data_IF_409393115268
#
_entry.id   IF_409393115268
#
_cell.length_a   1.000
_cell.length_b   1.000
_cell.length_c   1.000
_cell.angle_alpha   90.00
_cell.angle_beta   90.00
_cell.angle_gamma   90.00
#
_symmetry.space_group_name_H-M   'P 1'
#
loop_
_entity.id
_entity.type
_entity.pdbx_description
1 polymer ?
#
# COMPACT_ATOMS: atom_id res chain seq x y z
N UNK A 1 -2.42 -54.97 -4.31
CA UNK A 1 -1.67 -53.42 -4.27
C UNK A 1 -2.79 -52.99 -4.95
N UNK A 2 -3.15 -51.93 -4.28
CA UNK A 2 -4.56 -50.79 -4.54
C UNK A 2 -3.46 -49.75 -4.88
N UNK A 3 -3.76 -49.39 -6.03
CA UNK A 3 -3.36 -47.77 -6.79
C UNK A 3 -4.31 -47.28 -6.49
N UNK A 4 -3.84 -45.69 -5.14
CA UNK A 4 -4.67 -44.59 -4.98
C UNK A 4 -4.09 -44.01 -6.37
N UNK A 5 -4.99 -43.51 -7.65
CA UNK A 5 -4.90 -42.51 -8.15
C UNK A 5 -5.56 -41.58 -7.60
N UNK A 6 -4.32 -40.49 -7.22
CA UNK A 6 -4.33 -39.19 -6.64
C UNK A 6 -5.35 -38.20 -7.50
N UNK A 7 -6.27 -37.70 -7.34
CA UNK A 7 -7.04 -36.57 -8.50
C UNK A 7 -6.18 -35.78 -8.89
N UNK A 8 -6.28 -35.42 -10.58
CA UNK A 8 -4.91 -34.43 -11.23
C UNK A 8 -5.86 -33.57 -10.65
N UNK A 9 -5.04 -32.62 -10.02
CA UNK A 9 -5.56 -30.65 -10.08
C UNK A 9 -6.32 -30.59 -11.22
N UNK A 10 -7.05 -29.93 -11.32
CA UNK A 10 -7.88 -29.56 -12.87
C UNK A 10 -7.40 -28.05 -12.43
N UNK A 11 -6.38 -28.00 -13.40
CA UNK A 11 -5.67 -26.20 -14.04
C UNK A 11 -6.98 -25.93 -13.97
N UNK A 12 -7.00 -24.37 -13.39
CA UNK A 12 -7.94 -23.41 -13.38
C UNK A 12 -8.22 -22.89 -14.99
N UNK A 13 -9.36 -23.19 -15.15
CA UNK A 13 -10.23 -22.36 -16.52
C UNK A 13 -9.70 -20.99 -16.61
N UNK A 14 -8.58 -20.38 -17.63
CA UNK A 14 -8.58 -19.11 -17.77
C UNK A 14 -9.98 -18.31 -18.40
N UNK A 15 -10.66 -17.57 -18.08
CA UNK A 15 -12.10 -17.24 -18.81
C UNK A 15 -11.63 -15.43 -19.36
N UNK A 16 -12.29 -15.37 -19.83
CA UNK A 16 -12.33 -13.69 -20.73
C UNK A 16 -12.11 -12.60 -20.12
N UNK A 17 -12.59 -12.15 -18.49
CA UNK A 17 -12.20 -11.77 -17.52
C UNK A 17 -11.14 -11.45 -16.91
N UNK A 18 -10.84 -13.02 -17.08
CA UNK A 18 -8.79 -12.81 -16.20
C UNK A 18 -7.99 -12.37 -17.45
N UNK A 19 -8.14 -12.23 -18.59
CA UNK A 19 -7.75 -11.85 -19.59
C UNK A 19 -7.51 -10.31 -20.02
N UNK A 20 -9.14 -9.95 -19.85
CA UNK A 20 -9.08 -8.43 -19.78
C UNK A 20 -8.25 -7.78 -18.52
N UNK A 21 -8.28 -8.40 -16.99
CA UNK A 21 -7.28 -7.82 -16.09
C UNK A 21 -6.26 -7.91 -16.40
N UNK A 22 -6.03 -9.24 -16.83
CA UNK A 22 -4.15 -9.35 -17.25
C UNK A 22 -3.50 -7.78 -18.06
N UNK A 23 -4.31 -8.06 -19.31
CA UNK A 23 -4.04 -7.04 -20.43
C UNK A 23 -3.97 -5.38 -19.75
N UNK A 24 -5.01 -5.35 -18.41
CA UNK A 24 -5.45 -3.81 -17.90
C UNK A 24 -3.90 -3.64 -17.39
N UNK A 25 -3.62 -4.85 -16.50
CA UNK A 25 -2.72 -4.62 -15.46
C UNK A 25 -1.03 -4.67 -16.55
N UNK A 26 -1.22 -5.07 -17.68
CA UNK A 26 -0.46 -5.28 -18.40
C UNK A 26 -0.03 -3.60 -19.16
N UNK A 27 -1.31 -2.93 -19.76
CA UNK A 27 -0.92 -1.23 -20.03
C UNK A 27 -0.93 -0.23 -18.86
N UNK A 28 -0.96 -0.85 -17.57
CA UNK A 28 -0.67 0.23 -16.83
C UNK A 28 1.08 -0.06 -16.40
N UNK A 29 1.46 -1.06 -17.10
CA UNK A 29 3.69 -1.14 -17.05
C UNK A 29 4.17 0.26 -18.42
N UNK A 30 3.16 0.52 -19.30
CA UNK A 30 3.42 1.45 -20.26
C UNK A 30 4.47 2.63 -20.17
N UNK A 31 3.70 3.51 -19.20
CA UNK A 31 4.23 4.60 -18.52
C UNK A 31 5.81 4.25 -18.16
N UNK A 32 5.91 2.97 -17.67
CA UNK A 32 7.53 2.92 -17.11
C UNK A 32 8.63 2.32 -18.17
N UNK A 33 7.66 1.74 -18.88
CA UNK A 33 8.77 1.02 -20.34
C UNK A 33 8.87 1.40 -21.31
N UNK A 34 7.94 2.70 -21.52
CA UNK A 34 8.19 3.54 -22.99
C UNK A 34 8.99 4.20 -22.78
N UNK A 35 9.51 5.14 -21.74
CA UNK A 35 10.26 6.14 -21.29
C UNK A 35 11.11 5.55 -20.85
N UNK A 36 12.51 6.53 -21.51
CA UNK A 36 13.72 5.96 -21.09
C UNK A 36 13.85 5.98 -19.27
N UNK A 37 13.97 7.78 -19.43
CA UNK A 37 13.44 8.40 -17.79
C UNK A 37 12.73 8.21 -17.54
N UNK A 38 11.76 7.86 -16.30
CA UNK A 38 10.81 7.61 -15.35
C UNK A 38 11.17 8.94 -14.43
N UNK A 39 10.08 9.71 -14.45
CA UNK A 39 9.94 11.38 -13.98
C UNK A 39 9.90 11.21 -12.45
N UNK A 40 10.42 10.53 -11.72
CA UNK A 40 10.45 10.67 -10.06
C UNK A 40 11.29 11.72 -9.82
N UNK A 41 10.88 12.08 -8.54
CA UNK A 41 11.62 13.28 -7.72
C UNK A 41 12.94 12.91 -6.99
N UNK A 42 12.71 11.90 -6.82
CA UNK A 42 13.39 10.71 -5.42
C UNK A 42 14.19 9.90 -6.05
N UNK A 43 13.65 9.37 -7.41
CA UNK A 43 14.47 8.29 -7.72
C UNK A 43 15.73 8.03 -8.25
N UNK A 44 16.04 9.13 -9.36
CA UNK A 44 17.70 9.26 -9.10
C UNK A 44 18.41 9.50 -8.15
N UNK A 45 17.86 9.78 -6.36
CA UNK A 45 18.70 9.76 -5.55
C UNK A 45 18.85 8.11 -5.26
N UNK A 46 17.97 7.20 -5.26
CA UNK A 46 17.59 6.10 -4.52
C UNK A 46 18.22 5.34 -5.35
N UNK A 47 18.49 5.27 -6.35
CA UNK A 47 19.21 4.31 -7.80
C UNK A 47 20.68 4.92 -7.50
N UNK A 48 21.26 6.41 -7.28
CA UNK A 48 22.53 6.53 -6.96
C UNK A 48 23.02 5.68 -5.58
N UNK A 49 22.33 5.56 -4.38
CA UNK A 49 22.53 5.32 -2.83
C UNK A 49 22.92 3.76 -3.27
N UNK A 50 22.08 3.02 -4.62
CA UNK A 50 22.06 2.03 -4.36
C UNK A 50 23.72 1.15 -5.37
N UNK A 51 23.71 2.39 -6.40
CA UNK A 51 25.25 1.94 -6.90
C UNK A 51 26.03 2.11 -6.19
N UNK A 52 26.42 3.14 -5.17
CA UNK A 52 27.06 3.34 -4.49
C UNK A 52 27.55 2.57 -2.94
N UNK A 53 26.28 1.54 -2.73
CA UNK A 53 26.13 0.42 -1.90
C UNK A 53 27.07 -0.94 -2.70
N UNK A 54 26.38 -1.09 -4.06
CA UNK A 54 27.22 -1.82 -4.86
C UNK A 54 28.51 -1.63 -5.08
N UNK A 55 28.77 -0.23 -4.91
CA UNK A 55 30.36 -0.02 -5.39
C UNK A 55 31.44 -0.12 -4.41
N UNK A 56 31.02 -0.31 -2.65
CA UNK A 56 31.43 0.25 -1.47
C UNK A 56 32.74 -0.71 -1.37
N UNK A 57 32.37 -1.95 -1.83
CA UNK A 57 33.40 -2.94 -1.44
C UNK A 57 34.27 -2.88 -2.71
N UNK A 58 34.57 -2.25 -3.73
CA UNK A 58 35.27 -2.34 -4.73
C UNK A 58 36.42 -1.45 -3.83
N UNK A 59 38.00 -2.00 -4.02
CA UNK A 59 38.97 -1.37 -4.18
C UNK A 59 39.51 -0.31 -4.93
N UNK A 60 38.95 -0.57 -5.99
CA UNK A 60 38.97 0.76 -7.48
C UNK A 60 38.64 1.81 -6.97
N UNK A 61 37.27 1.89 -6.31
CA UNK A 61 36.71 3.00 -6.03
C UNK A 61 36.91 3.23 -4.48
N UNK A 62 38.15 3.47 -3.91
CA UNK A 62 38.35 3.69 -2.37
C UNK A 62 37.96 4.96 -2.18
N UNK A 63 37.67 5.89 -3.02
CA UNK A 63 37.49 7.35 -2.41
C UNK A 63 35.91 7.39 -1.73
N UNK A 64 35.20 6.68 -2.55
CA UNK A 64 34.01 6.53 -1.56
C UNK A 64 33.64 6.40 -0.51
N UNK A 65 34.72 5.74 0.05
CA UNK A 65 35.09 5.67 1.56
C UNK A 65 35.33 6.67 2.66
N UNK A 66 36.15 8.12 1.49
CA UNK A 66 36.44 9.00 2.39
C UNK A 66 35.02 10.25 2.51
N UNK A 67 34.00 9.88 1.64
CA UNK A 67 32.79 10.45 2.00
C UNK A 67 31.70 10.01 2.50
N UNK A 68 31.57 8.85 2.34
CA UNK A 68 30.41 7.76 3.01
C UNK A 68 30.77 6.80 3.47
N UNK A 69 29.77 6.87 4.89
CA UNK A 69 30.06 5.63 6.33
C UNK A 69 28.68 4.89 5.70
N UNK A 70 28.96 3.33 5.62
CA UNK A 70 27.81 2.70 5.91
C UNK A 70 27.18 2.52 6.84
N UNK A 71 25.79 2.43 6.88
CA UNK A 71 25.04 2.65 7.99
C UNK A 71 24.36 1.26 8.12
N UNK A 72 24.82 0.34 8.69
CA UNK A 72 24.19 -1.08 9.20
C UNK A 72 22.93 -1.13 9.79
N UNK A 73 22.39 0.11 10.49
CA UNK A 73 21.33 0.09 11.50
C UNK A 73 19.99 -0.33 10.64
N UNK A 74 19.35 -1.15 11.47
CA UNK A 74 18.29 -1.71 10.50
C UNK A 74 16.56 -0.90 10.97
N UNK A 75 16.84 0.16 10.53
CA UNK A 75 15.61 1.13 10.14
C UNK A 75 14.77 0.56 8.85
N UNK A 76 13.77 1.71 8.94
CA UNK A 76 12.83 1.11 7.98
C UNK A 76 13.35 1.53 6.41
N UNK A 77 12.65 1.64 5.24
CA UNK A 77 13.22 2.08 4.13
C UNK A 77 14.75 1.42 3.43
N UNK A 78 14.85 0.03 3.94
CA UNK A 78 15.35 -0.97 2.85
C UNK A 78 15.16 -1.60 1.54
N UNK A 79 13.97 -2.07 1.62
CA UNK A 79 13.38 -2.68 1.01
C UNK A 79 13.80 -2.30 -0.73
N UNK A 80 13.53 -1.33 -0.91
CA UNK A 80 13.75 -1.52 -2.37
C UNK A 80 14.87 -0.90 -2.91
N UNK A 81 15.76 -0.38 -1.99
CA UNK A 81 17.82 -0.36 -2.14
C UNK A 81 18.30 -1.70 -2.20
N UNK A 82 17.85 -2.27 -1.40
CA UNK A 82 18.43 -3.92 -1.31
C UNK A 82 18.35 -4.48 -2.80
N UNK A 83 16.82 -4.24 -2.89
CA UNK A 83 16.32 -5.04 -4.33
C UNK A 83 17.02 -4.99 -5.20
N UNK A 84 16.97 -3.06 -5.50
CA UNK A 84 18.10 -2.19 -6.24
C UNK A 84 19.37 -2.79 -6.28
N UNK A 85 20.12 -3.10 -5.52
CA UNK A 85 21.31 -3.39 -5.33
C UNK A 85 21.86 -4.24 -6.06
N UNK A 86 20.89 -5.34 -5.83
CA UNK A 86 20.92 -6.99 -5.70
C UNK A 86 20.79 -7.44 -7.62
N UNK A 87 19.80 -6.17 -8.06
CA UNK A 87 19.16 -5.98 -9.49
C UNK A 87 20.55 -5.25 -10.49
N UNK A 88 21.21 -4.44 -9.38
CA UNK A 88 22.52 -3.79 -10.36
C UNK A 88 23.61 -4.59 -10.81
N UNK A 89 23.89 -5.91 -10.15
CA UNK A 89 24.41 -7.21 -10.65
C UNK A 89 24.59 -7.99 -11.74
N UNK A 90 22.76 -7.67 -12.23
CA UNK A 90 22.38 -8.25 -13.73
C UNK A 90 22.34 -7.25 -15.00
N UNK A 91 21.56 -6.30 -13.94
CA UNK A 91 21.09 -5.17 -15.06
C UNK A 91 21.40 -3.77 -15.02
N UNK A 92 20.99 -2.80 -16.33
CA UNK A 92 21.63 -1.38 -16.08
C UNK A 92 20.71 -0.77 -15.20
N UNK A 93 21.22 0.16 -13.96
CA UNK A 93 20.70 0.94 -13.02
C UNK A 93 19.22 1.52 -13.63
N UNK A 94 19.19 2.22 -14.75
CA UNK A 94 17.84 2.70 -14.99
C UNK A 94 16.62 1.35 -15.30
N UNK A 95 16.87 -0.03 -15.84
CA UNK A 95 16.00 -1.49 -15.73
C UNK A 95 15.97 -1.70 -14.09
N UNK A 96 16.94 -1.78 -13.22
CA UNK A 96 16.82 -1.71 -12.04
C UNK A 96 15.76 -0.62 -11.00
N UNK A 97 15.18 0.57 -11.26
CA UNK A 97 14.67 1.20 -11.17
C UNK A 97 13.08 0.52 -11.86
N UNK A 98 13.02 0.83 -13.19
CA UNK A 98 11.76 0.21 -13.67
C UNK A 98 11.10 -1.02 -13.63
N UNK A 99 12.17 -2.01 -12.74
CA UNK A 99 11.69 -3.37 -11.90
C UNK A 99 10.91 -2.53 -10.86
N UNK A 100 11.75 -2.24 -10.05
CA UNK A 100 10.94 -1.51 -8.77
C UNK A 100 9.71 -1.17 -9.02
N UNK A 101 9.45 -0.12 -10.10
CA UNK A 101 7.96 0.67 -10.26
C UNK A 101 7.17 -0.67 -10.71
N UNK A 102 7.36 -1.09 -11.44
CA UNK A 102 6.79 -2.16 -11.94
C UNK A 102 6.12 -3.03 -10.90
N UNK A 103 6.77 -3.10 -10.03
CA UNK A 103 6.55 -4.24 -8.39
C UNK A 103 5.46 -3.08 -7.84
N UNK A 104 5.88 -2.16 -7.45
CA UNK A 104 4.94 -0.99 -7.25
C UNK A 104 3.40 -1.04 -7.46
N UNK A 105 3.52 -0.71 -8.97
CA UNK A 105 2.40 -0.06 -9.88
C UNK A 105 1.93 -1.54 -9.77
N UNK A 106 1.94 -3.02 -10.08
CA UNK A 106 1.38 -4.08 -10.31
C UNK A 106 1.06 -4.71 -8.72
N UNK A 107 1.87 -4.94 -7.94
CA UNK A 107 1.81 -4.61 -6.35
C UNK A 107 0.57 -4.39 -5.86
N UNK A 108 0.16 -3.50 -5.90
CA UNK A 108 -1.12 -2.53 -5.45
C UNK A 108 -2.20 -3.49 -5.64
N UNK A 109 -2.96 -3.17 -7.10
CA UNK A 109 -3.73 -4.12 -7.57
C UNK A 109 -4.09 -5.43 -7.23
N UNK A 110 -2.97 -6.06 -7.46
CA UNK A 110 -3.17 -7.78 -6.85
C UNK A 110 -2.97 -8.42 -5.56
N UNK A 111 -2.19 -7.18 -4.66
CA UNK A 111 -2.77 -7.20 -3.70
C UNK A 111 -4.51 -7.21 -2.59
N UNK A 112 -5.24 -6.12 -3.68
CA UNK A 112 -6.57 -6.12 -3.45
C UNK A 112 -6.96 -7.04 -3.94
N UNK A 113 -7.10 -7.34 -4.87
CA UNK A 113 -7.64 -8.95 -5.65
C UNK A 113 -7.43 -9.55 -4.88
N UNK A 114 -6.00 -9.96 -4.42
CA UNK A 114 -6.32 -10.42 -3.12
C UNK A 114 -7.23 -10.63 -1.53
N UNK A 115 -6.80 -9.87 -1.21
CA UNK A 115 -7.26 -8.99 0.03
C UNK A 115 -8.50 -9.22 -0.28
N UNK A 116 -9.41 -8.34 -0.62
CA UNK A 116 -11.12 -8.69 -1.23
C UNK A 116 -11.52 -9.78 -1.25
N UNK A 117 -10.55 -10.54 -2.15
CA UNK A 117 -10.96 -12.40 -2.16
C UNK A 117 -11.02 -12.93 -1.44
N UNK A 118 -10.27 -12.86 -0.42
CA UNK A 118 -9.80 -13.29 1.14
C UNK A 118 -11.21 -13.05 2.17
N UNK A 119 -11.64 -11.83 1.47
CA UNK A 119 -12.82 -11.11 2.58
C UNK A 119 -13.98 -11.74 2.32
N UNK A 120 -14.71 -11.26 1.05
CA UNK A 120 -15.72 -11.47 0.79
C UNK A 120 -15.67 -11.61 -1.42
N UNK A 121 -15.83 -12.73 -1.87
CA UNK A 121 -15.24 -13.12 -3.31
C UNK A 121 -16.05 -12.06 -4.27
N UNK A 122 -17.37 -11.68 -3.69
CA UNK A 122 -18.41 -11.34 -4.51
C UNK A 122 -17.60 -9.74 -4.76
N UNK A 123 -16.68 -8.86 -3.95
CA UNK A 123 -16.27 -7.58 -3.54
C UNK A 123 -15.46 -7.20 -4.28
N UNK A 124 -14.54 -8.14 -5.08
CA UNK A 124 -13.54 -8.53 -6.09
C UNK A 124 -13.58 -7.76 -7.16
N UNK A 125 -14.66 -6.70 -7.58
CA UNK A 125 -14.58 -5.85 -8.49
C UNK A 125 -14.28 -4.35 -8.07
N UNK A 126 -13.92 -4.34 -6.76
CA UNK A 126 -13.62 -3.15 -6.28
C UNK A 126 -12.07 -2.96 -5.98
N UNK A 127 -11.42 -4.17 -6.43
CA UNK A 127 -9.93 -4.23 -6.46
C UNK A 127 -9.58 -3.30 -7.84
N UNK A 128 -10.16 -2.81 -8.56
CA UNK A 128 -10.27 -2.07 -9.39
C UNK A 128 -9.87 -0.39 -9.37
N UNK A 129 -10.36 0.03 -7.76
CA UNK A 129 -9.47 1.14 -7.16
C UNK A 129 -8.20 1.25 -7.19
N UNK A 130 -7.80 -0.17 -6.71
CA UNK A 130 -6.23 -0.52 -6.65
C UNK A 130 -5.25 -0.07 -8.12
N UNK A 131 -6.21 -0.09 -9.06
CA UNK A 131 -5.57 0.29 -9.83
C UNK A 131 -5.53 1.72 -10.54
N UNK A 132 -6.57 1.96 -10.02
CA UNK A 132 -6.33 3.72 -10.53
C UNK A 132 -5.03 4.05 -9.28
N UNK A 133 -5.19 4.01 -8.09
CA UNK A 133 -4.13 3.90 -7.05
C UNK A 133 -2.96 3.24 -7.49
N UNK A 134 -2.71 2.51 -8.32
CA UNK A 134 -1.17 2.14 -9.28
C UNK A 134 -0.47 3.01 -8.92
N UNK A 135 -0.80 4.70 -9.78
CA UNK A 135 -0.29 5.63 -9.84
C UNK A 135 -0.59 7.09 -9.05
N UNK A 136 0.40 6.99 -7.75
CA UNK A 136 -0.27 7.91 -7.02
C UNK A 136 1.18 8.90 -6.12
N UNK A 137 0.58 10.04 -5.84
CA UNK A 137 1.50 11.04 -6.03
C UNK A 137 3.28 10.94 -5.11
N UNK A 138 3.02 9.71 -4.08
CA UNK A 138 4.04 9.48 -3.40
C UNK A 138 5.08 8.54 -4.31
N UNK A 139 4.05 7.67 -5.32
CA UNK A 139 4.76 7.50 -6.41
C UNK A 139 5.73 8.53 -7.26
N UNK A 140 5.31 9.38 -7.23
CA UNK A 140 6.17 10.48 -8.24
C UNK A 140 6.93 10.89 -7.64
N UNK A 141 6.72 11.44 -6.43
CA UNK A 141 7.40 11.89 -5.40
C UNK A 141 8.84 11.04 -5.68
N UNK A 142 8.89 9.41 -5.88
CA UNK A 142 10.26 8.37 -5.51
C UNK A 142 10.03 7.96 -4.43
N UNK A 143 9.16 7.78 -3.52
CA UNK A 143 8.60 7.21 -2.17
C UNK A 143 8.69 5.76 -2.61
N UNK A 144 9.90 5.06 -3.27
CA UNK A 144 9.35 3.52 -3.67
C UNK A 144 8.98 2.75 -2.45
N UNK A 145 10.15 3.34 -1.38
CA UNK A 145 9.86 2.25 -0.39
C UNK A 145 8.34 2.14 0.44
N UNK A 146 8.00 3.39 0.43
CA UNK A 146 6.62 3.54 0.83
C UNK A 146 5.45 2.71 -0.14
N UNK A 147 5.70 3.12 -1.44
CA UNK A 147 4.87 2.66 -2.58
C UNK A 147 4.52 1.34 -2.41
N UNK A 148 6.35 0.26 -2.35
CA UNK A 148 5.95 -1.00 -2.27
C UNK A 148 5.60 -1.49 -0.85
N UNK A 149 5.39 -0.78 -0.13
CA UNK A 149 4.90 -1.12 1.51
C UNK A 149 3.02 -0.86 1.50
N UNK A 150 2.62 -0.62 0.18
CA UNK A 150 1.41 -0.39 0.72
C UNK A 150 0.69 -1.69 -0.04
N UNK A 151 1.11 -2.13 -0.97
CA UNK A 151 0.90 -3.61 -1.34
C UNK A 151 1.00 -4.65 -0.75
N UNK A 152 1.93 -4.91 0.24
CA UNK A 152 2.59 -5.55 0.80
C UNK A 152 1.84 -5.48 2.48
N UNK A 153 1.26 -4.44 2.77
CA UNK A 153 0.45 -3.94 3.44
C UNK A 153 -0.67 -4.71 3.79
N UNK A 154 -1.49 -4.61 2.15
CA UNK A 154 -2.74 -5.13 2.00
C UNK A 154 -2.57 -7.23 1.98
N UNK A 155 -1.55 -7.33 1.58
CA UNK A 155 -1.46 -8.15 1.53
C UNK A 155 -0.93 -9.47 2.59
N UNK A 156 -0.07 -8.80 3.84
CA UNK A 156 0.27 -8.97 4.94
C UNK A 156 -1.50 -9.29 5.82
N UNK A 157 -2.11 -8.16 6.08
CA UNK A 157 -3.50 -7.90 6.33
C UNK A 157 -4.63 -9.24 6.12
N UNK A 158 -4.66 -9.18 4.42
CA UNK A 158 -5.54 -10.57 3.82
C UNK A 158 -5.20 -11.78 4.50
N UNK A 159 -3.35 -11.89 4.23
CA UNK A 159 -2.91 -12.97 4.98
C UNK A 159 -3.17 -13.49 6.40
N UNK A 160 -3.07 -12.46 7.41
CA UNK A 160 -3.70 -12.39 8.82
C UNK A 160 -5.33 -12.87 8.80
N UNK A 161 -6.12 -12.44 7.63
CA UNK A 161 -7.44 -12.34 7.95
C UNK A 161 -7.44 -13.80 7.64
N UNK A 162 -7.02 -14.53 6.79
CA UNK A 162 -7.31 -15.68 6.25
C UNK A 162 -7.08 -16.71 7.14
N UNK A 163 -5.63 -16.47 7.55
CA UNK A 163 -4.91 -17.25 8.74
C UNK A 163 -5.20 -17.41 10.12
N UNK A 164 -5.96 -16.51 10.26
CA UNK A 164 -6.08 -16.51 12.08
C UNK A 164 -6.60 -17.05 12.95
N UNK A 165 -7.39 -17.75 12.20
CA UNK A 165 -8.09 -18.94 13.32
C UNK A 165 -7.45 -19.94 13.07
N UNK A 166 -6.28 -20.25 12.66
CA UNK A 166 -5.39 -21.58 12.40
C UNK A 166 -3.28 -21.11 12.79
N UNK A 167 -3.66 -19.94 13.40
CA UNK A 167 -2.64 -19.06 14.24
C UNK A 167 -2.69 -19.89 15.47
N UNK A 168 -2.51 -21.15 15.98
CA UNK A 168 -2.89 -21.77 17.35
C UNK A 168 -1.58 -22.79 17.95
N UNK A 169 -1.76 -22.79 18.99
CA UNK A 169 -0.63 -23.49 19.22
C UNK A 169 -0.36 -24.94 19.04
N UNK A 170 -1.12 -25.77 19.05
CA UNK A 170 -1.53 -26.77 18.15
C UNK A 170 -0.71 -27.10 16.61
N UNK A 171 -1.10 -26.48 16.01
CA UNK A 171 -0.34 -25.70 14.56
C UNK A 171 0.57 -24.95 14.69
N UNK A 172 1.27 -24.34 15.49
CA UNK A 172 2.80 -24.45 15.87
C UNK A 172 4.05 -25.27 15.39
N UNK A 173 3.54 -26.65 15.87
CA UNK A 173 4.64 -27.50 15.23
C UNK A 173 4.36 -27.53 13.42
N UNK A 174 3.89 -27.30 12.93
CA UNK A 174 4.24 -26.93 11.34
C UNK A 174 4.72 -25.70 11.28
N UNK A 175 4.87 -24.50 12.29
CA UNK A 175 5.01 -23.18 11.83
C UNK A 175 4.33 -22.63 10.31
N UNK A 176 4.49 -23.31 9.19
CA UNK A 176 4.01 -22.23 8.11
C UNK A 176 3.20 -21.14 8.04
N UNK A 177 2.08 -20.94 8.67
CA UNK A 177 1.23 -19.67 8.75
C UNK A 177 2.36 -18.76 9.73
N UNK A 178 2.72 -19.05 10.63
CA UNK A 178 2.64 -17.65 11.73
C UNK A 178 4.25 -17.56 11.01
N UNK A 179 5.12 -18.21 10.31
CA UNK A 179 6.23 -17.78 9.96
C UNK A 179 6.25 -16.89 8.45
N UNK A 180 4.65 -17.36 7.90
CA UNK A 180 5.10 -16.34 6.54
C UNK A 180 4.53 -15.22 6.79
N UNK A 181 3.52 -15.09 8.34
CA UNK A 181 3.02 -13.87 8.82
C UNK A 181 3.87 -12.55 9.30
N UNK A 182 4.99 -13.11 10.13
CA UNK A 182 6.88 -13.18 10.79
C UNK A 182 7.37 -12.08 9.42
N UNK A 183 7.67 -13.27 8.58
CA UNK A 183 8.20 -12.60 7.08
C UNK A 183 7.69 -11.52 6.32
N UNK A 184 6.25 -11.57 6.40
CA UNK A 184 5.47 -10.35 5.44
C UNK A 184 5.74 -9.12 7.00
N UNK A 185 5.38 -9.38 7.82
CA UNK A 185 5.39 -8.16 8.96
C UNK A 185 7.00 -7.59 9.20
N UNK A 186 8.54 -8.09 8.65
CA UNK A 186 9.03 -8.16 8.60
C UNK A 186 9.53 -7.41 7.16
N UNK A 187 8.75 -7.46 5.91
CA UNK A 187 9.04 -6.73 5.14
C UNK A 187 8.34 -5.65 5.09
N UNK A 188 6.64 -5.51 5.80
CA UNK A 188 6.16 -4.09 5.85
C UNK A 188 7.34 -3.44 6.49
N UNK A 189 7.75 -3.73 7.53
CA UNK A 189 8.70 -2.80 8.88
C UNK A 189 9.94 -2.16 7.75
N UNK A 190 10.34 -2.77 7.27
CA UNK A 190 11.59 -3.09 6.41
C UNK A 190 11.40 -2.10 5.13
N UNK A 191 10.53 -2.12 4.69
CA UNK A 191 9.77 -1.45 3.40
C UNK A 191 9.47 0.25 3.89
N UNK A 192 8.50 0.15 4.81
CA UNK A 192 8.22 1.37 5.28
C UNK A 192 7.48 1.26 6.48
N UNK A 193 8.44 2.12 7.50
CA UNK A 193 7.61 2.04 9.25
C UNK A 193 5.70 2.74 9.30
N UNK A 194 5.77 3.77 8.22
CA UNK A 194 4.24 4.18 8.76
C UNK A 194 3.35 2.69 8.32
N UNK A 195 3.45 2.55 7.29
CA UNK A 195 2.17 1.47 7.04
C UNK A 195 3.20 -0.27 7.81
N UNK A 196 3.85 -0.23 8.13
CA UNK A 196 3.76 -1.01 9.82
C UNK A 196 3.28 -0.81 10.87
N UNK A 197 3.51 0.66 10.96
CA UNK A 197 2.85 0.55 12.35
C UNK A 197 0.64 0.43 12.50
N UNK A 198 0.19 1.38 11.04
CA UNK A 198 -0.63 0.85 10.98
C UNK A 198 -1.33 -0.62 10.59
N UNK A 199 -0.51 -1.09 9.88
CA UNK A 199 -0.73 -2.84 9.91
C UNK A 199 -0.96 -3.26 11.67
N UNK A 200 -0.17 -3.22 12.35
CA UNK A 200 -0.04 -3.47 13.88
C UNK A 200 -1.50 -3.10 14.33
N UNK A 201 -1.34 -1.54 14.06
CA UNK A 201 -2.94 -0.54 14.55
C UNK A 201 -3.96 -1.43 14.04
N UNK A 202 -4.26 -1.63 12.92
CA UNK A 202 -5.50 -3.22 12.08
C UNK A 202 -5.77 -3.74 12.51
N UNK A 203 -5.06 -4.86 12.67
CA UNK A 203 -4.71 -6.02 13.19
C UNK A 203 -5.02 -5.77 14.57
N UNK A 204 -4.64 -5.02 15.59
CA UNK A 204 -5.10 -5.15 17.35
C UNK A 204 -6.67 -4.92 16.91
N UNK A 205 -7.16 -3.72 16.30
CA UNK A 205 -8.63 -3.57 16.69
C UNK A 205 -9.44 -4.62 15.86
N UNK A 206 -8.77 -5.26 14.57
CA UNK A 206 -9.72 -6.13 14.02
C UNK A 206 -9.73 -7.40 15.18
N UNK A 207 -8.63 -7.87 15.60
CA UNK A 207 -8.52 -8.95 16.84
C UNK A 207 -9.23 -8.85 18.05
N UNK A 208 -9.23 -7.36 18.49
CA UNK A 208 -10.42 -6.92 19.79
C UNK A 208 -11.15 -6.82 19.59
N UNK A 209 -11.91 -6.18 18.26
CA UNK A 209 -13.43 -6.01 18.05
C UNK A 209 -13.96 -7.38 17.81
N UNK A 210 -13.22 -8.88 17.01
CA UNK A 210 -13.43 -10.32 16.83
C UNK A 210 -13.63 -10.76 17.61
N UNK A 211 -12.90 -10.52 18.68
CA UNK A 211 -13.33 -10.94 20.47
C UNK A 211 -14.32 -10.42 20.99
N UNK A 212 -14.36 -9.27 21.32
CA UNK A 212 -15.12 -8.35 21.68
C UNK A 212 -17.12 -9.43 21.00
N UNK A 213 -16.97 -9.28 19.73
CA UNK A 213 -18.27 -10.04 19.64
C UNK A 213 -18.72 -11.96 19.18
N UNK A 214 -17.78 -12.57 19.75
CA UNK A 214 -17.31 -13.65 19.95
C UNK A 214 -18.00 -13.51 21.43
N UNK A 215 -17.42 -12.50 22.38
CA UNK A 215 -18.55 -12.72 23.52
C UNK A 215 -20.12 -12.28 23.65
N UNK A 216 -20.18 -12.17 23.07
CA UNK A 216 -21.96 -11.72 22.49
C UNK A 216 -22.66 -12.61 21.80
N UNK A 217 -22.31 -13.31 20.97
CA UNK A 217 -22.89 -14.18 19.59
C UNK A 217 -22.81 -15.41 20.74
N UNK A 218 -22.02 -15.51 21.16
CA UNK A 218 -21.84 -17.01 22.11
C UNK A 218 -22.77 -17.78 22.75
N UNK A 219 -24.24 -18.64 22.14
CA UNK A 219 -25.07 -19.65 23.29
C UNK A 219 -24.60 -20.57 23.38
N UNK A 220 -22.98 -21.31 23.02
CA UNK A 220 -22.76 -22.53 22.93
C UNK A 220 -22.09 -22.48 24.83
N UNK A 221 -22.34 -21.89 25.81
CA UNK A 221 -21.74 -22.38 27.30
C UNK A 221 -20.67 -22.68 27.53
N UNK A 222 -19.93 -21.77 26.60
CA UNK A 222 -18.69 -22.08 26.71
C UNK A 222 -17.82 -21.34 28.12
N UNK A 223 -17.00 -21.69 28.47
CA UNK A 223 -16.24 -21.11 30.35
C UNK A 223 -15.53 -19.74 29.64
N UNK A 224 -15.67 -18.64 30.83
CA UNK A 224 -14.64 -17.37 30.14
C UNK A 224 -13.47 -17.56 29.93
N UNK A 225 -12.67 -18.28 30.24
CA UNK A 225 -11.66 -18.66 30.08
C UNK A 225 -11.20 -19.15 28.61
N UNK A 226 -11.88 -20.08 28.55
CA UNK A 226 -11.90 -21.13 26.67
C UNK A 226 -12.35 -19.82 25.93
N UNK A 227 -13.00 -18.78 26.35
CA UNK A 227 -13.00 -17.54 25.45
C UNK A 227 -12.06 -16.48 25.39
N UNK A 228 -11.36 -16.58 26.03
CA UNK A 228 -10.38 -15.46 26.73
C UNK A 228 -8.85 -16.07 25.93
N UNK A 229 -8.89 -17.53 25.55
CA UNK A 229 -7.88 -17.50 25.00
C UNK A 229 -7.46 -17.48 23.42
N UNK A 230 -8.13 -17.36 22.54
CA UNK A 230 -7.61 -16.93 21.37
C UNK A 230 -7.09 -15.10 21.17
N UNK A 231 -7.62 -14.41 22.42
CA UNK A 231 -7.25 -13.52 22.80
C UNK A 231 -5.58 -13.25 23.06
N UNK A 232 -5.53 -14.26 24.57
CA UNK A 232 -4.07 -14.50 24.80
C UNK A 232 -3.24 -14.64 23.65
N UNK A 233 -3.27 -16.15 22.84
CA UNK A 233 -2.53 -16.08 21.79
C UNK A 233 -2.34 -14.87 21.03
N UNK A 234 -3.35 -14.35 20.82
CA UNK A 234 -3.26 -13.03 19.84
C UNK A 234 -2.20 -12.04 20.55
N UNK A 235 -2.21 -11.67 21.52
CA UNK A 235 -1.48 -11.03 22.51
C UNK A 235 0.33 -11.52 22.40
N UNK A 236 0.08 -12.53 22.97
CA UNK A 236 1.43 -13.72 22.77
C UNK A 236 2.37 -13.14 21.59
N UNK A 237 1.71 -13.43 20.36
CA UNK A 237 2.13 -13.41 19.22
C UNK A 237 2.39 -12.18 18.72
N UNK A 238 1.64 -11.36 19.25
CA UNK A 238 1.54 -9.53 18.48
C UNK A 238 2.82 -9.06 19.47
N UNK A 239 3.33 -9.40 21.15
CA UNK A 239 4.21 -8.74 21.61
C UNK A 239 5.29 -8.57 21.55
N UNK A 240 6.37 -9.54 20.35
CA UNK A 240 7.56 -8.57 20.02
C UNK A 240 6.93 -7.91 19.09
N UNK A 241 6.11 -7.73 17.81
CA UNK A 241 6.02 -6.81 17.39
C UNK A 241 5.79 -5.56 17.49
N UNK A 242 4.48 -5.52 18.91
CA UNK A 242 4.56 -4.40 19.36
C UNK A 242 5.82 -3.81 20.31
N UNK A 243 6.79 -4.43 20.80
CA UNK A 243 8.09 -4.12 21.13
C UNK A 243 8.46 -3.22 20.15
N UNK A 244 8.92 -3.57 18.98
CA UNK A 244 9.47 -2.92 17.80
C UNK A 244 8.73 -1.69 17.78
N UNK A 245 7.39 -1.86 17.18
CA UNK A 245 6.43 -0.54 16.45
C UNK A 245 6.84 0.22 17.82
N UNK A 246 6.77 0.17 19.31
CA UNK A 246 6.42 1.17 20.61
C UNK A 246 7.83 1.75 20.54
N UNK A 247 8.96 1.17 20.80
CA UNK A 247 10.70 1.22 20.47
C UNK A 247 11.25 2.24 19.51
N UNK A 248 10.66 1.95 18.27
CA UNK A 248 11.28 2.61 16.92
C UNK A 248 10.01 3.64 17.34
N UNK A 249 9.02 3.84 17.42
CA UNK A 249 7.87 4.83 17.83
C UNK A 249 8.44 6.31 18.44
N UNK A 250 8.95 5.71 19.78
CA UNK A 250 9.23 6.54 20.93
C UNK A 250 10.63 7.30 20.10
N UNK A 251 11.41 6.15 19.57
CA UNK A 251 13.10 6.91 19.73
C UNK A 251 12.87 7.72 18.22
N UNK A 252 11.70 7.70 17.69
CA UNK A 252 11.68 8.65 16.77
C UNK A 252 10.43 10.06 16.92
N UNK A 253 9.86 9.49 18.24
CA UNK A 253 9.13 10.74 18.21
C UNK A 253 9.13 11.44 19.19
N UNK A 254 10.00 11.34 20.47
CA UNK A 254 10.22 11.99 21.70
C UNK A 254 11.16 12.95 21.81
N UNK A 255 10.93 14.18 22.38
CA UNK A 255 11.83 15.30 22.17
C UNK A 255 11.71 15.78 20.59
N UNK A 256 10.67 15.53 19.60
CA UNK A 256 11.16 16.47 18.59
C UNK A 256 9.47 17.31 18.08
N UNK A 257 10.09 18.77 16.88
CA UNK A 257 8.92 19.23 16.54
C UNK A 257 8.33 18.47 16.16
N UNK A 258 6.88 19.19 16.06
CA UNK A 258 5.46 18.47 15.06
C UNK A 258 5.49 19.71 14.45
N UNK A 259 4.71 19.57 12.77
CA UNK A 259 4.26 20.04 12.34
C UNK A 259 2.67 19.57 11.59
N UNK A 260 1.97 20.58 11.67
CA UNK A 260 -0.11 19.94 11.13
C UNK A 260 -0.36 20.78 10.16
N UNK A 261 -1.10 20.15 9.50
CA UNK A 261 -1.47 20.83 8.24
C UNK A 261 -2.79 21.70 8.84
N UNK A 262 -3.53 22.60 8.35
CA UNK A 262 -4.42 23.33 8.40
C UNK A 262 -5.87 22.64 7.82
N UNK A 263 -7.12 22.51 9.19
CA UNK A 263 -8.33 22.11 8.77
C UNK A 263 -8.60 22.36 6.85
N UNK A 264 -8.43 23.43 6.17
CA UNK A 264 -8.89 23.72 5.15
C UNK A 264 -8.08 23.00 4.24
N UNK A 265 -6.40 22.67 4.43
CA UNK A 265 -5.84 22.01 3.40
C UNK A 265 -6.13 20.58 3.55
N UNK A 266 -6.49 19.61 5.01
CA UNK A 266 -6.49 18.26 4.82
C UNK A 266 -8.09 18.19 4.35
N UNK A 267 -9.23 19.06 4.35
CA UNK A 267 -10.53 18.51 3.95
C UNK A 267 -10.16 18.93 2.51
N UNK A 268 -9.44 19.91 2.16
CA UNK A 268 -9.21 19.88 0.20
C UNK A 268 -8.71 18.73 -0.24
N UNK A 269 -7.66 18.41 0.85
CA UNK A 269 -6.80 17.10 0.19
C UNK A 269 -8.01 15.87 -0.05
N UNK A 270 -8.59 15.96 1.14
CA UNK A 270 -9.66 14.60 0.95
C UNK A 270 -10.32 14.38 0.37
N UNK A 271 -11.71 15.60 -0.19
CA UNK A 271 -12.35 16.01 -0.74
C UNK A 271 -12.65 15.72 -2.20
N UNK A 272 -10.89 15.97 -2.74
CA UNK A 272 -10.25 15.97 -3.94
C UNK A 272 -9.40 14.40 -3.94
N UNK A 273 -9.38 13.48 -3.40
CA UNK A 273 -8.83 12.20 -3.12
C UNK A 273 -6.61 13.03 -3.91
N UNK A 274 -6.61 13.78 -3.54
CA UNK A 274 -4.96 14.36 -3.64
C UNK A 274 -3.85 13.62 -3.80
N UNK A 275 -4.28 12.60 -3.10
CA UNK A 275 -3.33 11.22 -3.66
C UNK A 275 -2.57 10.90 -4.66
N UNK A 276 -4.20 11.11 -5.71
CA UNK A 276 -4.07 10.74 -7.04
C UNK A 276 -3.25 12.26 -7.87
N UNK A 277 -3.04 13.29 -7.20
CA UNK A 277 -3.01 14.25 -8.16
C UNK A 277 -1.71 14.45 -8.30
N UNK A 278 -0.82 14.51 -9.06
CA UNK A 278 0.40 14.64 -9.60
C UNK A 278 1.11 15.05 -10.78
N UNK A 279 2.07 16.20 -11.32
CA UNK A 279 2.50 16.88 -12.51
C UNK A 279 1.57 17.65 -12.93
N UNK A 280 -0.27 17.48 -12.84
CA UNK A 280 -1.14 18.61 -13.14
C UNK A 280 -2.28 18.78 -12.04
N UNK A 281 -3.24 19.51 -12.04
CA UNK A 281 -4.18 19.70 -11.54
C UNK A 281 -5.38 19.14 -12.01
N UNK A 282 -5.28 18.31 -13.44
CA UNK A 282 -6.48 17.91 -13.97
C UNK A 282 -6.81 16.57 -13.15
N UNK A 283 -5.94 15.70 -12.49
CA UNK A 283 -5.98 14.66 -12.14
C UNK A 283 -6.74 14.71 -10.95
N UNK A 284 -7.40 15.98 -10.19
CA UNK A 284 -8.11 16.32 -9.19
C UNK A 284 -9.53 16.03 -9.91
N UNK A 285 -10.19 16.00 -10.76
CA UNK A 285 -11.43 15.34 -11.56
C UNK A 285 -11.70 14.17 -11.31
N UNK A 286 -10.71 13.19 -11.73
CA UNK A 286 -10.56 11.98 -11.57
C UNK A 286 -10.86 11.30 -10.11
N UNK A 287 -10.26 12.02 -9.13
CA UNK A 287 -10.34 12.41 -7.48
C UNK A 287 -11.63 12.42 -7.12
N UNK A 288 -12.38 13.65 -7.89
CA UNK A 288 -13.59 14.05 -7.45
C UNK A 288 -14.68 13.10 -7.93
N UNK A 289 -14.02 12.51 -9.12
CA UNK A 289 -15.29 11.30 -9.86
C UNK A 289 -15.40 9.90 -9.30
N UNK A 290 -14.22 9.75 -8.86
CA UNK A 290 -13.92 8.41 -7.61
C UNK A 290 -14.42 8.65 -6.15
N UNK A 291 -14.58 9.94 -5.59
CA UNK A 291 -14.78 10.25 -4.54
C UNK A 291 -16.42 10.11 -4.51
N UNK A 292 -16.79 10.35 -5.52
CA UNK A 292 -18.34 10.52 -5.56
C UNK A 292 -18.75 8.75 -5.64
N UNK A 293 -18.12 7.76 -6.78
CA UNK A 293 -18.79 6.61 -6.73
C UNK A 293 -18.41 5.98 -5.61
N UNK A 294 -17.28 6.20 -4.52
CA UNK A 294 -17.28 5.67 -3.02
C UNK A 294 -18.18 6.21 -2.43
N UNK A 295 -18.46 7.37 -2.09
CA UNK A 295 -19.36 8.31 -1.61
C UNK A 295 -20.56 7.42 -1.39
N UNK A 296 -21.09 7.43 -3.22
CA UNK A 296 -22.42 6.56 -3.12
C UNK A 296 -22.65 5.14 -3.09
N UNK A 297 -21.57 4.94 -2.66
CA UNK A 297 -21.52 3.14 -2.73
C UNK A 297 -21.37 3.30 -1.03
N UNK A 298 -20.46 3.87 -0.39
CA UNK A 298 -21.10 4.65 1.10
C UNK A 298 -22.58 4.32 1.62
N UNK A 299 -23.03 5.27 0.90
CA UNK A 299 -23.91 5.10 1.27
C UNK A 299 -25.51 4.22 1.16
N UNK A 300 -25.19 3.94 0.09
CA UNK A 300 -26.06 2.02 -0.23
C UNK A 300 -25.84 1.55 0.73
N UNK A 301 -24.64 1.64 0.95
CA UNK A 301 -24.04 0.54 2.30
C UNK A 301 -24.56 1.19 3.43
N UNK A 302 -24.40 1.41 3.91
CA UNK A 302 -24.92 2.34 5.26
C UNK A 302 -26.64 2.47 5.19
N UNK A 303 -27.29 2.80 3.82
CA UNK A 303 -28.89 2.29 3.78
C UNK A 303 -29.39 1.17 4.14
N UNK A 304 -28.12 0.25 3.27
CA UNK A 304 -29.00 -1.19 3.38
C UNK A 304 -28.46 -1.55 4.65
N UNK A 305 -27.87 -1.76 5.55
CA UNK A 305 -27.62 -1.62 6.82
C UNK A 305 -28.74 -1.04 7.43
N UNK A 306 -29.01 0.18 7.80
CA UNK A 306 -30.44 1.01 8.10
C UNK A 306 -31.33 -0.18 7.78
N UNK A 307 -31.94 -0.64 6.67
CA UNK A 307 -32.84 -1.33 6.56
C UNK A 307 -33.01 -2.38 6.77
N UNK A 308 -31.62 -2.99 7.14
CA UNK A 308 -31.65 -4.54 7.68
C UNK A 308 -31.88 -4.31 9.02
N UNK A 309 -31.62 -3.25 9.95
CA UNK A 309 -31.53 -3.10 11.25
C UNK A 309 -33.08 -3.05 11.52
N UNK A 310 -33.55 -1.86 10.98
CA UNK A 310 -35.07 -1.42 10.84
C UNK A 310 -35.89 -2.94 10.60
N UNK A 311 -35.81 -3.22 9.84
CA UNK A 311 -36.98 -4.46 9.67
C UNK A 311 -36.75 -5.73 10.59
N UNK A 312 -35.82 -5.61 11.09
CA UNK A 312 -35.55 -6.88 12.44
C UNK A 312 -36.79 -6.54 13.28
N UNK A 313 -37.49 -7.70 14.18
CA UNK A 313 -38.55 -7.44 14.90
C UNK A 313 -38.14 -7.57 16.55
N UNK A 314 -37.07 -8.27 16.66
CA UNK A 314 -36.45 -7.92 17.95
C UNK A 314 -35.30 -7.82 18.25
N UNK A 315 -35.14 -7.08 19.31
CA UNK A 315 -33.76 -6.37 19.70
C UNK A 315 -32.40 -7.03 19.71
N UNK A 316 -32.44 -7.93 20.10
CA UNK A 316 -31.58 -9.23 19.70
C UNK A 316 -30.96 -9.79 18.56
N UNK A 317 -31.67 -9.27 17.67
CA UNK A 317 -31.46 -9.43 16.15
C UNK A 317 -31.39 -8.41 15.43
N UNK A 318 -31.25 -7.59 15.80
CA UNK A 318 -31.22 -6.31 15.15
C UNK A 318 -29.66 -5.65 15.07
N UNK A 319 -28.93 -5.94 16.07
CA UNK A 319 -27.28 -6.43 15.83
C UNK A 319 -27.15 -7.18 15.05
N UNK A 320 -27.31 -7.27 13.58
CA UNK A 320 -26.32 -8.57 13.39
C UNK A 320 -24.64 -7.90 12.53
N UNK A 321 -23.77 -7.86 12.80
CA UNK A 321 -22.58 -7.79 13.03
C UNK A 321 -21.94 -8.53 11.93
N UNK A 322 -21.72 -8.03 10.72
CA UNK A 322 -20.61 -8.73 9.93
C UNK A 322 -19.66 -8.46 9.91
N UNK A 323 -18.20 -9.33 9.76
CA UNK A 323 -17.39 -9.31 9.66
C UNK A 323 -16.48 -8.16 8.54
N UNK A 324 -17.71 -7.47 7.43
CA UNK A 324 -17.01 -6.56 6.81
C UNK A 324 -17.54 -5.12 7.24
N UNK A 325 -18.17 -4.88 8.31
CA UNK A 325 -18.11 -3.79 9.29
C UNK A 325 -17.16 -2.78 10.04
N UNK A 326 -16.06 -4.57 10.79
CA UNK A 326 -15.39 -3.63 11.34
C UNK A 326 -14.05 -2.89 9.90
N UNK A 327 -14.17 -2.87 8.24
CA UNK A 327 -13.63 -2.51 7.56
C UNK A 327 -14.34 -0.99 7.73
N UNK A 328 -15.62 -0.69 8.38
CA UNK A 328 -15.94 0.69 8.75
C UNK A 328 -15.10 1.16 9.57
N UNK A 329 -15.13 0.71 10.75
CA UNK A 329 -14.64 1.21 12.29
C UNK A 329 -13.23 1.25 11.73
N UNK A 330 -11.95 0.51 11.43
CA UNK A 330 -11.18 0.86 10.81
C UNK A 330 -10.72 2.23 9.72
N UNK A 331 -12.08 2.26 8.66
CA UNK A 331 -11.67 4.07 7.90
C UNK A 331 -12.08 4.93 8.96
N UNK A 332 -12.93 4.49 9.95
CA UNK A 332 -13.34 6.02 10.94
C UNK A 332 -11.69 6.55 11.75
N UNK A 333 -11.23 4.95 12.30
CA UNK A 333 -9.92 5.42 12.86
C UNK A 333 -8.91 5.92 11.81
N UNK A 334 -9.02 5.32 10.98
CA UNK A 334 -7.68 5.77 9.54
C UNK A 334 -7.92 7.56 9.45
N UNK A 335 -9.21 7.82 9.37
CA UNK A 335 -9.62 9.19 9.29
C UNK A 335 -9.34 9.77 10.48
N UNK A 336 -10.05 9.88 11.67
CA UNK A 336 -9.03 10.32 12.73
C UNK A 336 -7.94 10.42 13.13
N UNK A 337 -7.20 9.10 12.55
CA UNK A 337 -5.82 9.22 12.39
C UNK A 337 -5.39 10.47 11.43
N UNK A 338 -5.93 10.34 10.43
CA UNK A 338 -5.60 11.63 9.56
C UNK A 338 -5.83 13.00 9.99
N UNK A 339 -6.96 13.03 10.42
CA UNK A 339 -6.86 14.66 11.18
C UNK A 339 -6.61 15.13 12.26
N UNK A 340 -5.85 14.16 13.34
CA UNK A 340 -4.67 14.88 14.33
C UNK A 340 -3.51 14.58 14.15
N UNK A 341 -3.50 14.29 12.84
CA UNK A 341 -1.53 13.68 12.71
C UNK A 341 -0.90 14.53 12.34
N UNK A 342 0.52 14.47 12.92
CA UNK A 342 0.74 15.88 12.58
C UNK A 342 1.38 15.58 10.99
N UNK A 343 1.97 16.20 10.01
CA UNK A 343 2.25 15.64 8.80
C UNK A 343 3.37 15.46 8.62
N UNK A 344 4.68 16.09 9.71
CA UNK A 344 5.71 15.79 9.97
C UNK A 344 6.13 16.09 11.35
N UNK A 345 7.26 15.04 11.59
CA UNK A 345 7.98 14.71 13.13
C UNK A 345 9.39 15.15 12.06
N UNK A 346 10.42 16.00 13.15
CA UNK A 346 11.54 16.06 12.63
C UNK A 346 12.42 15.04 12.63
N UNK A 347 12.15 14.08 13.29
CA UNK A 347 13.35 13.28 13.32
C UNK A 347 12.29 11.86 12.68
N UNK A 348 11.22 11.61 12.12
CA UNK A 348 10.25 10.49 12.04
C UNK A 348 9.70 10.58 10.78
N UNK A 349 10.01 11.74 9.72
CA UNK A 349 9.60 11.35 8.42
C UNK A 349 8.77 12.77 8.42
N UNK A 350 8.32 13.17 7.02
CA UNK A 350 6.92 13.82 6.77
C UNK A 350 6.00 13.05 5.91
N UNK A 351 4.75 14.10 5.31
CA UNK A 351 3.66 13.79 4.47
C UNK A 351 3.24 12.35 4.95
N UNK A 352 2.57 12.66 6.27
CA UNK A 352 2.30 11.62 7.18
C UNK A 352 0.61 11.35 6.63
N UNK A 353 0.10 12.73 6.68
CA UNK A 353 -1.44 13.05 6.46
C UNK A 353 -1.46 12.42 4.67
N UNK A 354 -0.54 12.64 3.91
CA UNK A 354 -0.51 11.62 2.50
C UNK A 354 -0.85 10.92 2.20
N UNK A 355 0.24 10.05 3.22
CA UNK A 355 0.09 8.48 3.47
C UNK A 355 -1.22 7.70 4.20
N UNK A 356 -1.70 8.42 4.99
CA UNK A 356 -2.33 7.65 5.58
C UNK A 356 -4.10 7.56 4.60
N UNK A 357 -3.46 8.89 3.73
CA UNK A 357 -5.12 9.21 3.09
C UNK A 357 -5.03 7.77 2.12
N UNK A 358 -4.11 7.20 1.59
CA UNK A 358 -3.73 6.21 0.62
C UNK A 358 -4.57 4.90 1.17
N UNK A 359 -4.25 5.01 2.97
CA UNK A 359 -4.59 3.29 3.27
C UNK A 359 -6.63 3.59 3.35
N UNK A 360 -6.43 4.73 4.13
CA UNK A 360 -8.27 5.17 4.66
C UNK A 360 -9.04 4.48 3.34
N UNK A 361 -9.30 5.40 2.40
CA UNK A 361 -9.89 4.87 0.44
C UNK A 361 -9.78 3.77 0.75
N UNK A 362 -8.52 2.90 0.87
CA UNK A 362 -8.62 1.48 0.29
C UNK A 362 -9.15 0.50 1.44
N UNK A 363 -9.01 0.90 2.83
CA UNK A 363 -9.50 0.39 3.90
C UNK A 363 -11.17 0.05 4.08
N UNK A 364 -11.64 1.11 3.39
CA UNK A 364 -12.95 1.24 2.78
C UNK A 364 -13.31 0.16 2.17
N UNK A 365 -12.84 -0.58 0.96
CA UNK A 365 -13.41 -1.46 -0.05
C UNK A 365 -14.17 -2.51 0.65
N UNK A 366 -13.48 -3.48 1.68
CA UNK A 366 -14.38 -4.36 1.84
C UNK A 366 -15.89 -4.16 2.73
N UNK A 367 -16.15 -2.97 3.25
CA UNK A 367 -17.31 -2.31 3.84
C UNK A 367 -18.09 -2.58 2.94
N UNK A 368 -18.06 -1.64 1.49
CA UNK A 368 -19.23 -1.61 0.12
C UNK A 368 -19.67 -2.62 -0.18
N UNK A 369 -21.35 -2.18 -0.46
CA UNK A 369 -21.75 -3.11 -0.95
C UNK A 369 -21.91 -2.85 -2.20
N UNK A 370 -22.16 -4.08 -2.82
CA UNK A 370 -22.10 -4.27 -4.95
C UNK A 370 -23.05 -5.61 -5.34
N UNK A 371 -23.78 -5.81 -3.94
CA UNK A 371 -25.02 -6.63 -4.20
C UNK A 371 -26.37 -5.85 -5.13
N UNK A 372 -25.78 -4.94 -6.01
CA UNK A 372 -27.01 -4.41 -7.47
C UNK A 372 -26.93 -5.33 -8.19
N UNK A 373 -27.65 -4.92 -9.37
CA UNK A 373 -28.19 -5.96 -10.59
C UNK A 373 -26.95 -6.19 -11.37
N UNK A 374 -26.78 -7.18 -11.94
CA UNK A 374 -25.25 -7.49 -13.26
C UNK A 374 -25.06 -6.09 -13.84
N UNK A 375 -26.32 -5.25 -14.20
CA UNK A 375 -26.02 -4.13 -14.92
C UNK A 375 -25.51 -2.89 -14.69
N UNK A 376 -25.64 -2.55 -13.06
CA UNK A 376 -25.10 -2.10 -12.45
C UNK A 376 -23.60 -2.26 -12.06
N UNK A 377 -23.43 -3.68 -12.08
CA UNK A 377 -21.72 -4.35 -11.77
C UNK A 377 -21.64 -3.85 -12.84
N UNK A 378 -21.54 -3.95 -14.25
CA UNK A 378 -21.35 -3.72 -15.37
C UNK A 378 -20.64 -2.34 -15.21
N UNK A 379 -21.68 -1.30 -14.77
CA UNK A 379 -21.38 0.42 -15.09
C UNK A 379 -20.36 0.92 -14.20
N UNK A 380 -20.39 -0.29 -13.26
CA UNK A 380 -19.55 0.22 -11.60
C UNK A 380 -17.95 0.03 -12.82
N UNK A 381 -17.93 -1.38 -13.19
CA UNK A 381 -16.61 -2.02 -13.95
C UNK A 381 -16.35 -1.11 -15.03
N UNK A 382 -16.77 -0.30 -15.70
CA UNK A 382 -16.71 0.57 -17.12
C UNK A 382 -16.44 1.75 -16.36
N UNK A 383 -17.00 2.05 -15.66
CA UNK A 383 -16.42 3.86 -14.51
C UNK A 383 -15.34 3.20 -14.01
N UNK A 384 -14.80 2.29 -13.45
CA UNK A 384 -13.66 1.67 -12.88
C UNK A 384 -12.44 1.95 -13.74
N UNK A 385 -12.54 1.14 -14.60
CA UNK A 385 -11.79 1.08 -15.61
C UNK A 385 -11.65 2.41 -16.97
N UNK A 386 -12.29 3.06 -17.13
CA UNK A 386 -12.53 4.38 -17.94
C UNK A 386 -11.92 5.53 -16.69
N UNK A 387 -11.59 4.99 -15.75
CA UNK A 387 -11.04 6.36 -14.63
C UNK A 387 -9.61 5.90 -14.15
N UNK A 388 -9.49 4.39 -14.22
CA UNK A 388 -7.93 4.18 -14.25
C UNK A 388 -7.45 4.01 -16.10
N UNK A 389 -7.96 3.76 -16.74
CA UNK A 389 -7.39 4.67 -18.48
C UNK A 389 -7.21 5.82 -18.57
N UNK A 390 -8.35 6.88 -17.72
CA UNK A 390 -7.86 8.12 -18.02
C UNK A 390 -6.79 8.51 -17.43
N UNK A 391 -6.62 8.30 -15.77
CA UNK A 391 -5.73 8.46 -15.26
C UNK A 391 -4.16 7.99 -15.80
N UNK A 392 -4.10 6.97 -16.44
CA UNK A 392 -3.15 6.13 -17.20
C UNK A 392 -2.47 7.24 -18.38
N UNK A 393 -3.95 7.90 -18.67
CA UNK A 393 -3.48 8.63 -20.46
C UNK A 393 -3.03 10.18 -19.89
N UNK A 394 -3.16 10.38 -18.63
CA UNK A 394 -2.35 12.00 -18.09
C UNK A 394 -0.66 11.32 -17.72
N UNK A 395 -0.84 10.29 -16.94
CA UNK A 395 0.73 9.34 -16.50
C UNK A 395 1.21 9.18 -17.94
N UNK A 396 0.89 8.77 -19.23
CA UNK A 396 1.89 8.91 -20.70
C UNK A 396 2.09 9.78 -20.65
N UNK A 397 1.22 10.83 -20.84
CA UNK A 397 1.66 12.34 -21.60
C UNK A 397 2.47 12.67 -20.79
N UNK A 398 2.19 13.12 -19.71
CA UNK A 398 3.08 14.14 -18.38
C UNK A 398 4.50 12.77 -18.61
N UNK A 399 4.93 11.89 -18.72
CA UNK A 399 5.84 10.92 -18.44
C UNK A 399 6.87 11.29 -19.61
N UNK A 400 6.04 11.09 -20.81
CA UNK A 400 7.00 11.43 -22.19
C UNK A 400 7.45 13.02 -22.31
N UNK A 401 6.57 13.63 -21.75
CA UNK A 401 7.62 14.80 -22.26
C UNK A 401 8.38 15.33 -21.07
N UNK A 402 7.87 14.79 -20.16
CA UNK A 402 9.22 14.57 -18.82
C UNK A 402 10.87 13.72 -19.33
N UNK A 403 10.57 13.21 -19.91
CA UNK A 403 11.56 11.77 -20.56
C UNK A 403 12.32 12.76 -21.55
N UNK A 404 11.38 13.26 -22.13
CA UNK A 404 12.70 14.08 -23.12
C UNK A 404 13.40 15.12 -22.48
N UNK A 405 12.67 15.87 -21.52
CA UNK A 405 13.35 17.16 -20.97
C UNK A 405 14.99 16.57 -19.67
N UNK A 406 14.39 15.27 -19.64
CA UNK A 406 15.48 14.79 -18.94
C UNK A 406 16.90 14.18 -19.79
N UNK A 407 16.04 13.68 -20.58
CA UNK A 407 17.45 13.47 -21.91
C UNK A 407 18.10 14.38 -22.28
N UNK A 408 17.69 15.68 -22.85
CA UNK A 408 18.23 17.43 -22.83
C UNK A 408 19.14 17.23 -21.70
N UNK A 409 18.54 17.14 -20.49
CA UNK A 409 19.25 17.67 -19.79
C UNK A 409 20.57 16.55 -19.23
N UNK A 410 20.70 15.66 -19.84
CA UNK A 410 21.48 14.11 -19.53
C UNK A 410 22.40 13.78 -20.45
N UNK A 411 21.92 14.91 -22.00
CA UNK A 411 22.92 14.74 -23.51
C UNK A 411 24.41 15.00 -23.21
N UNK A 412 24.77 15.75 -22.10
CA UNK A 412 25.93 16.19 -22.30
C UNK A 412 26.94 15.13 -21.26
N UNK A 413 25.89 14.73 -20.28
CA UNK A 413 26.68 13.74 -19.21
C UNK A 413 28.15 13.28 -19.78
N UNK A 414 28.02 12.59 -20.40
CA UNK A 414 29.26 11.85 -21.36
C UNK A 414 30.11 13.01 -21.74
N UNK A 415 30.52 14.01 -21.77
CA UNK A 415 31.25 15.07 -21.67
C UNK A 415 31.71 15.55 -20.67
N UNK A 416 31.42 15.03 -19.32
CA UNK A 416 31.83 15.32 -18.08
C UNK A 416 33.25 14.69 -17.97
N UNK A 417 34.14 15.86 -18.35
CA UNK A 417 35.78 14.78 -17.82
C UNK A 417 36.21 14.34 -16.59
N UNK A 418 36.31 12.96 -16.36
CA UNK A 418 36.69 12.31 -14.94
C UNK A 418 37.76 13.67 -14.18
N UNK A 419 37.24 13.15 -12.66
CA UNK A 419 37.51 14.03 -11.68
C UNK A 419 37.43 15.68 -11.90
N UNK A 420 36.30 16.20 -13.14
CA UNK A 420 35.52 17.28 -13.08
C UNK A 420 34.23 17.75 -12.11
N UNK A 421 34.10 18.57 -12.12
CA UNK A 421 32.54 18.81 -11.37
C UNK A 421 32.11 19.88 -12.33
N UNK A 422 30.75 19.61 -12.48
CA UNK A 422 29.93 20.42 -13.25
C UNK A 422 28.84 21.18 -12.23
N UNK A 423 29.27 22.54 -12.64
CA UNK A 423 28.56 23.95 -11.42
C UNK A 423 27.72 23.96 -12.29
N UNK A 424 26.37 23.51 -11.85
CA UNK A 424 25.22 24.36 -12.65
C UNK A 424 23.97 25.59 -11.94
N UNK A 425 25.31 26.60 -12.84
CA UNK A 425 24.33 28.12 -12.70
C UNK A 425 22.70 27.84 -12.91
N UNK A 426 22.06 27.85 -11.72
CA UNK A 426 20.54 27.93 -11.89
C UNK A 426 20.90 29.71 -11.54
N UNK A 427 20.56 30.12 -13.13
CA UNK A 427 20.20 32.01 -12.97
C UNK A 427 18.83 32.26 -12.44
N UNK A 428 19.01 32.54 -11.06
CA UNK A 428 18.04 33.37 -10.61
C UNK A 428 17.71 34.55 -11.19
N UNK A 429 16.19 34.29 -11.98
CA UNK A 429 15.83 36.27 -12.62
C UNK A 429 16.34 37.58 -11.98
N UNK A 430 17.68 37.93 -12.12
CA UNK A 430 17.65 38.92 -11.38
C UNK A 430 18.76 39.41 -11.01
N UNK A 431 20.04 38.06 -11.00
CA UNK A 431 21.21 38.54 -10.81
C UNK A 431 22.47 38.58 -11.47
N UNK A 432 22.41 39.74 -11.89
CA UNK A 432 23.74 40.15 -12.71
C UNK A 432 24.61 41.14 -11.64
#
# INVERSE_FOLDING_TARGET
MQHHSQPFHKLPKITLKHLLVALLLLVHLLPIWIVKYFPTQDGPSHIYNAQLFKEYHDHQNFRIRDVYQLNWTPFPNWTTHLLMVMLMYIFPPLICEKIVLSLCVLGLPLALFYFLRVIDRSKVILSLVGVIYSYHYLLMMGFYNFSLSVPVFFWTLGYWWKHRSNITPKRLASGQPLVGFYLLLTLTYFSHFQSFFLLVISISVFAGLLFLFSLRTDKTGLSFTDRLRPLLYFVTYMAPVYMVALTYYFSKTQGYGRNYRKLSWLNEYFFNLKSLVYFRNNHIWIGQFLFVVLAVLLFCSLWRRGAEFLGKSSAETRFSFESTDLFLVMFLILTLIYYISPNNIQSGGGWINDRVHIYLVLMLLPFLTIAFHRHLQYILITILVGLSLWHLAYTVHDNFFLDREIAEMTESVDLIAENSTVVLYLDKPGQR
#
